data_IF_915707798540
#
_entry.id   IF_915707798540
#
_cell.length_a   1.000
_cell.length_b   1.000
_cell.length_c   1.000
_cell.angle_alpha   90.00
_cell.angle_beta   90.00
_cell.angle_gamma   90.00
#
_symmetry.space_group_name_H-M   'P 1'
#
loop_
_entity.id
_entity.type
_entity.pdbx_description
1 polymer ?
#
# COMPACT_ATOMS: atom_id res chain seq x y z
N UNK A 1 -6.85 6.02 9.83
CA UNK A 1 -6.16 5.51 8.74
C UNK A 1 -6.09 5.97 7.63
N UNK A 2 -6.80 7.02 7.20
CA UNK A 2 -6.50 7.80 6.09
C UNK A 2 -5.37 8.40 5.65
N UNK A 3 -4.22 8.69 6.73
CA UNK A 3 -3.49 9.01 6.48
C UNK A 3 -2.24 8.60 5.97
N UNK A 4 -2.96 7.45 6.54
CA UNK A 4 -1.89 6.21 6.25
C UNK A 4 -1.91 5.83 4.68
N UNK A 5 -2.64 6.19 3.95
CA UNK A 5 -2.89 5.56 2.42
C UNK A 5 -1.26 5.92 1.46
N UNK A 6 -1.02 4.55 1.08
CA UNK A 6 0.27 4.49 0.30
C UNK A 6 -0.52 4.33 -0.78
N UNK A 7 -0.05 5.69 -1.99
CA UNK A 7 -0.41 5.77 -3.33
C UNK A 7 0.62 4.94 -4.55
N UNK A 8 0.40 3.87 -5.20
CA UNK A 8 0.48 3.27 -6.47
C UNK A 8 0.51 3.23 -7.49
N UNK A 9 1.29 3.95 -8.79
CA UNK A 9 0.68 3.81 -10.20
C UNK A 9 0.47 2.03 -10.56
N UNK A 10 -0.03 2.30 -10.77
CA UNK A 10 -0.43 0.68 -11.40
C UNK A 10 -0.19 0.19 -12.98
N UNK A 11 0.94 -0.39 -12.86
CA UNK A 11 1.46 -0.29 -14.78
C UNK A 11 0.89 -1.23 -15.14
N UNK A 12 0.41 -2.39 -14.99
CA UNK A 12 -0.28 -4.14 -15.27
C UNK A 12 -1.37 -4.45 -14.40
N UNK A 13 -2.25 -5.13 -14.75
CA UNK A 13 -3.35 -5.98 -14.17
C UNK A 13 -2.66 -6.95 -13.52
N UNK A 14 -1.65 -8.03 -14.41
CA UNK A 14 -1.60 -9.19 -14.35
C UNK A 14 -0.11 -9.67 -13.46
N UNK A 15 -0.80 -9.61 -11.97
CA UNK A 15 0.78 -10.16 -11.00
C UNK A 15 0.48 -11.80 -10.89
N UNK A 16 1.70 -12.62 -10.77
CA UNK A 16 1.90 -13.99 -10.45
C UNK A 16 2.06 -14.11 -8.85
N UNK A 17 2.17 -12.93 -8.63
CA UNK A 17 2.29 -12.85 -6.85
C UNK A 17 1.39 -11.95 -6.30
N UNK A 18 1.47 -12.91 -4.40
CA UNK A 18 0.50 -12.09 -3.82
C UNK A 18 1.07 -10.59 -3.62
N UNK A 19 0.76 -9.50 -3.58
CA UNK A 19 1.32 -8.10 -3.87
C UNK A 19 0.17 -7.00 -3.14
N UNK A 20 0.79 -6.04 -2.92
CA UNK A 20 0.10 -4.97 -2.63
C UNK A 20 -0.89 -4.06 -3.59
N UNK A 21 -0.57 -4.06 -4.72
CA UNK A 21 -0.96 -3.58 -6.25
C UNK A 21 -2.33 -4.97 -6.62
N UNK A 22 -1.93 -6.20 -6.76
CA UNK A 22 -2.64 -7.07 -6.53
C UNK A 22 -4.08 -6.80 -5.50
N UNK A 23 -3.86 -6.87 -4.69
CA UNK A 23 -4.92 -6.72 -3.61
C UNK A 23 -5.56 -5.34 -3.95
N UNK A 24 -4.72 -4.31 -4.27
CA UNK A 24 -5.42 -2.83 -4.16
C UNK A 24 -6.47 -2.62 -5.74
N UNK A 25 -6.14 -3.56 -6.83
CA UNK A 25 -6.56 -3.92 -7.81
C UNK A 25 -8.72 -4.10 -7.71
N UNK A 26 -8.14 -5.37 -6.61
CA UNK A 26 -9.18 -6.10 -6.64
C UNK A 26 -10.28 -5.69 -5.54
N UNK A 27 -9.34 -4.48 -4.60
CA UNK A 27 -9.92 -3.91 -3.87
C UNK A 27 -11.07 -2.84 -4.47
N UNK A 28 -10.77 -1.87 -5.58
CA UNK A 28 -10.93 -1.12 -6.34
C UNK A 28 -12.14 -1.90 -7.14
N UNK A 29 -11.97 -2.89 -7.70
CA UNK A 29 -12.95 -3.90 -8.51
C UNK A 29 -14.51 -4.01 -7.19
N UNK A 30 -13.85 -4.19 -5.91
CA UNK A 30 -15.28 -4.66 -5.56
C UNK A 30 -15.97 -3.97 -4.82
N UNK A 31 -16.07 -2.57 -5.61
CA UNK A 31 -17.03 -1.11 -5.43
C UNK A 31 -17.17 -0.72 -7.20
N UNK A 32 -17.24 -1.60 -8.27
CA UNK A 32 -17.55 -1.39 -9.49
C UNK A 32 -16.76 -1.22 -10.18
N UNK A 33 -15.17 0.56 -9.50
CA UNK A 33 -14.56 1.00 -9.59
C UNK A 33 -13.21 0.32 -10.77
N UNK A 34 -13.22 0.43 -12.34
CA UNK A 34 -12.44 -0.42 -13.26
C UNK A 34 -11.08 -0.14 -13.12
N UNK A 35 -10.09 -0.59 -12.71
CA UNK A 35 -8.35 -0.13 -12.64
C UNK A 35 -7.91 -0.73 -13.81
N UNK A 36 -7.32 0.63 -14.75
CA UNK A 36 -6.87 0.36 -15.76
C UNK A 36 -5.02 0.39 -15.54
N UNK A 37 -3.86 0.57 -16.25
CA UNK A 37 -2.55 0.53 -16.35
C UNK A 37 -2.37 2.00 -16.96
N UNK A 38 -1.48 2.66 -16.09
CA UNK A 38 -1.38 3.98 -16.13
C UNK A 38 -2.01 4.81 -14.88
N UNK A 39 -2.93 4.38 -13.89
CA UNK A 39 -3.85 5.32 -12.77
C UNK A 39 -3.08 4.85 -11.59
N UNK A 40 -2.86 6.59 -10.75
CA UNK A 40 -2.34 5.35 -9.46
C UNK A 40 -3.89 5.73 -8.56
N UNK A 41 -3.88 4.96 -7.81
CA UNK A 41 -4.64 4.06 -7.04
C UNK A 41 -4.21 4.37 -5.48
N UNK A 42 -5.02 4.35 -4.16
CA UNK A 42 -4.24 5.11 -3.21
C UNK A 42 -5.13 4.07 -2.14
N UNK A 43 -4.57 3.28 -0.99
CA UNK A 43 -4.93 2.07 -0.18
C UNK A 43 -4.51 2.22 1.12
N UNK A 44 -4.88 1.87 2.40
CA UNK A 44 -4.57 1.44 3.22
C UNK A 44 -4.30 0.07 3.67
N UNK A 45 -3.26 -0.41 3.98
CA UNK A 45 -2.34 -2.12 4.33
C UNK A 45 -3.61 -2.32 5.59
N UNK A 46 -4.46 -3.22 5.68
CA UNK A 46 -5.59 -3.89 6.99
C UNK A 46 -4.78 -4.74 7.48
N UNK A 47 -4.06 -5.98 6.94
CA UNK A 47 -3.76 -7.04 7.01
C UNK A 47 -2.30 -7.22 6.58
N UNK A 48 -1.40 -7.23 6.47
CA UNK A 48 -0.30 -7.36 5.87
C UNK A 48 0.26 -8.55 5.16
N UNK A 49 0.25 -9.70 6.70
CA UNK A 49 0.21 -11.28 6.27
C UNK A 49 -0.56 -12.00 5.19
N UNK A 50 -1.63 -11.07 5.12
CA UNK A 50 -2.74 -11.74 4.10
C UNK A 50 -2.82 -10.80 2.85
N UNK A 51 -1.74 -9.82 3.10
CA UNK A 51 -1.81 -8.81 1.83
C UNK A 51 -3.48 -8.09 1.50
N UNK A 52 -4.31 -7.80 2.62
CA UNK A 52 -5.44 -7.69 2.75
C UNK A 52 -5.35 -5.80 2.49
N UNK A 53 -6.04 -5.42 1.98
CA UNK A 53 -6.04 -3.36 1.69
C UNK A 53 -7.30 -3.48 1.30
N UNK A 54 -7.56 -2.01 1.73
CA UNK A 54 -8.85 -1.52 1.58
C UNK A 54 -8.51 -0.02 0.94
N UNK A 55 -9.43 0.32 0.11
CA UNK A 55 -9.34 1.80 -0.57
C UNK A 55 -9.33 3.03 0.82
N UNK A 56 -8.43 3.94 0.35
CA UNK A 56 -8.38 4.92 2.12
C UNK A 56 -9.62 5.14 2.58
N UNK A 57 -10.60 5.51 1.19
CA UNK A 57 -12.06 6.30 1.79
C UNK A 57 -13.00 4.89 2.29
N UNK A 58 -12.49 4.09 2.39
CA UNK A 58 -13.19 2.87 2.76
C UNK A 58 -12.76 2.21 3.97
N UNK A 59 -11.34 2.33 4.69
CA UNK A 59 -10.56 2.16 5.50
C UNK A 59 -10.98 2.64 6.74
N UNK A 60 -11.56 1.34 7.44
CA UNK A 60 -11.69 1.51 9.05
C UNK A 60 -10.68 0.54 9.75
N UNK A 61 -9.53 0.35 9.51
CA UNK A 61 -8.47 -0.16 10.33
C UNK A 61 -7.66 0.18 9.31
N UNK A 62 -6.14 -0.21 10.23
CA UNK A 62 -4.75 -0.44 9.71
C UNK A 62 -4.18 -1.31 10.56
N UNK A 63 -2.80 -1.74 10.12
CA UNK A 63 -1.84 -3.04 10.17
C UNK A 63 -0.84 -2.16 10.76
N UNK A 64 -0.66 -1.66 12.17
CA UNK A 64 0.51 -1.19 12.83
C UNK A 64 1.55 -1.52 12.86
N UNK A 65 1.91 -2.86 12.90
CA UNK A 65 3.08 -3.42 12.55
C UNK A 65 3.83 -3.14 11.71
N UNK A 66 2.99 -3.73 10.23
CA UNK A 66 3.45 -2.83 8.77
C UNK A 66 4.07 -1.64 8.85
N UNK A 67 3.00 -0.49 9.10
CA UNK A 67 3.61 0.60 9.31
C UNK A 67 4.45 1.48 9.87
N UNK A 68 4.40 0.62 11.19
CA UNK A 68 5.77 0.77 12.18
C UNK A 68 7.09 0.31 11.23
N UNK A 69 7.34 -0.88 10.87
CA UNK A 69 8.06 -1.48 10.02
C UNK A 69 8.83 -0.40 9.06
N UNK A 70 7.25 0.26 8.45
CA UNK A 70 8.05 0.97 7.33
C UNK A 70 8.78 2.36 7.52
N UNK A 71 7.66 2.67 8.57
CA UNK A 71 8.59 3.90 9.50
C UNK A 71 10.40 4.09 10.35
N UNK A 72 10.65 2.67 10.53
CA UNK A 72 11.67 1.93 10.76
C UNK A 72 12.84 1.94 9.83
N UNK A 73 12.21 1.38 8.73
CA UNK A 73 13.22 1.63 7.81
C UNK A 73 13.51 2.54 7.10
N UNK A 74 12.18 3.61 6.68
CA UNK A 74 12.61 5.12 6.44
C UNK A 74 14.02 5.79 7.39
N UNK A 75 13.53 5.74 8.47
CA UNK A 75 14.25 5.92 9.89
C UNK A 75 15.94 5.66 9.55
N UNK A 76 15.91 3.86 9.81
CA UNK A 76 17.18 3.62 9.20
C UNK A 76 18.03 4.16 8.06
N UNK A 77 17.38 4.23 6.73
CA UNK A 77 18.12 4.99 5.70
C UNK A 77 18.12 6.39 5.69
N UNK A 78 17.98 7.37 6.69
CA UNK A 78 17.97 8.49 7.15
C UNK A 78 19.05 8.37 7.93
N UNK A 79 19.63 7.86 8.60
CA UNK A 79 20.48 8.08 9.81
C UNK A 79 21.63 7.17 9.17
N UNK A 80 21.86 6.23 8.37
CA UNK A 80 22.62 5.96 7.67
C UNK A 80 23.36 6.63 7.04
N UNK A 81 22.43 7.63 6.15
CA UNK A 81 22.91 8.44 5.56
C UNK A 81 23.42 9.81 6.28
N UNK A 82 23.02 9.97 7.37
CA UNK A 82 23.55 11.15 8.30
C UNK A 82 25.12 10.77 9.03
N UNK A 83 25.67 9.30 9.06
CA UNK A 83 26.59 8.43 9.80
C UNK A 83 27.95 8.29 8.56
N UNK A 84 27.18 8.67 7.24
CA UNK A 84 28.43 8.59 5.98
C UNK A 84 28.50 9.98 5.56
N UNK A 85 28.50 11.14 5.81
CA UNK A 85 28.95 12.33 5.71
C UNK A 85 29.63 12.67 7.05
#
# INVERSE_FOLDING_TARGET
>A
PRLLAIERRISKLSYSRRCFEASAVRAYERFGIKVVPGVSISCVVVDAKRWVVEPYWCASGYDVNYYLGLLEKALDEVMLVQIGL
#
